data_IF_616600287125
#
_entry.id   IF_616600287125
#
_cell.length_a   1.000
_cell.length_b   1.000
_cell.length_c   1.000
_cell.angle_alpha   90.00
_cell.angle_beta   90.00
_cell.angle_gamma   90.00
#
_symmetry.space_group_name_H-M   'P 1'
#
loop_
_entity.id
_entity.type
_entity.pdbx_description
1 polymer ?
#
# COMPACT_ATOMS: atom_id res chain seq x y z
N UNK A 1 -5.02 -4.51 -21.00
CA UNK A 1 -4.81 -3.63 -20.97
C UNK A 1 -3.96 -3.26 -21.97
N UNK A 2 -2.71 -3.13 -21.62
CA UNK A 2 -1.38 -3.53 -23.01
C UNK A 2 -1.76 -3.95 -24.70
N UNK A 3 -2.26 -5.36 -24.59
CA UNK A 3 -2.79 -5.51 -25.89
C UNK A 3 -3.78 -4.50 -26.71
N UNK A 4 -4.72 -3.95 -25.43
CA UNK A 4 -5.44 -2.84 -26.49
C UNK A 4 -5.27 -2.12 -26.80
N UNK A 5 -4.06 -1.95 -26.55
CA UNK A 5 -3.31 -0.56 -27.16
C UNK A 5 -2.30 -0.61 -28.43
N UNK A 6 -2.76 -1.99 -28.13
CA UNK A 6 -1.52 -2.62 -29.43
C UNK A 6 -0.17 -2.67 -28.88
N UNK A 7 0.29 -3.39 -27.77
CA UNK A 7 1.55 -3.32 -26.96
C UNK A 7 1.82 -5.07 -27.51
N UNK A 8 2.81 -5.70 -27.34
CA UNK A 8 2.94 -6.98 -27.83
C UNK A 8 3.53 -7.64 -26.30
N UNK A 9 2.45 -8.82 -25.99
CA UNK A 9 2.57 -9.09 -24.62
C UNK A 9 2.90 -11.09 -24.81
N UNK A 10 3.39 -11.73 -24.54
CA UNK A 10 2.90 -13.11 -24.39
C UNK A 10 1.83 -13.15 -24.25
N UNK A 11 1.76 -14.90 -25.29
CA UNK A 11 0.60 -15.27 -24.67
C UNK A 11 0.48 -15.56 -23.46
N UNK A 12 -0.57 -15.68 -22.28
CA UNK A 12 -0.61 -16.45 -20.95
C UNK A 12 -2.11 -16.43 -20.67
N UNK A 13 -2.45 -17.55 -19.85
CA UNK A 13 -3.31 -17.43 -18.68
C UNK A 13 -3.38 -17.77 -17.47
N UNK A 14 -4.35 -16.79 -16.38
CA UNK A 14 -4.25 -16.77 -15.01
C UNK A 14 -4.65 -18.33 -14.79
N UNK A 15 -3.75 -18.77 -13.47
CA UNK A 15 -4.27 -20.16 -12.94
C UNK A 15 -4.28 -20.15 -11.33
N UNK A 16 -5.38 -20.70 -10.79
CA UNK A 16 -5.88 -20.48 -9.28
C UNK A 16 -5.65 -21.89 -9.05
N UNK A 17 -5.33 -22.83 -9.26
CA UNK A 17 -4.73 -24.08 -9.09
C UNK A 17 -4.21 -24.86 -9.74
N UNK A 18 -3.44 -25.51 -9.40
CA UNK A 18 -2.18 -26.44 -10.64
C UNK A 18 -2.85 -27.10 -11.30
N UNK A 19 -3.64 -27.64 -11.13
CA UNK A 19 -4.76 -28.26 -13.00
C UNK A 19 -5.16 -27.12 -14.12
N UNK A 20 -5.19 -26.05 -13.02
CA UNK A 20 -5.96 -24.82 -14.22
C UNK A 20 -4.44 -24.58 -14.75
N UNK A 21 -3.14 -24.88 -14.19
CA UNK A 21 -1.83 -23.99 -14.36
C UNK A 21 -1.76 -25.06 -15.53
N UNK A 22 -1.79 -26.14 -15.38
CA UNK A 22 -1.52 -27.79 -16.34
C UNK A 22 -2.36 -27.42 -17.49
N UNK A 23 -3.17 -27.17 -17.20
CA UNK A 23 -4.03 -27.05 -18.51
C UNK A 23 -4.07 -25.68 -19.39
N UNK A 24 -3.38 -24.21 -18.79
CA UNK A 24 -2.78 -23.12 -19.30
C UNK A 24 -1.94 -23.77 -19.99
N UNK A 25 -0.81 -24.31 -19.74
CA UNK A 25 0.46 -24.76 -20.31
C UNK A 25 0.08 -25.50 -21.51
N UNK A 26 -0.76 -26.53 -21.81
CA UNK A 26 -1.62 -26.93 -22.59
C UNK A 26 -1.80 -26.39 -23.84
N UNK A 27 -2.95 -25.62 -23.65
CA UNK A 27 -3.72 -24.31 -24.28
C UNK A 27 -2.59 -23.24 -24.72
N UNK A 28 -1.31 -23.03 -24.14
CA UNK A 28 -0.34 -22.29 -25.19
C UNK A 28 0.68 -23.11 -26.64
N UNK A 29 0.55 -24.54 -25.81
CA UNK A 29 1.56 -25.15 -27.10
C UNK A 29 2.70 -25.13 -27.32
N UNK A 30 3.38 -24.46 -26.44
CA UNK A 30 4.75 -23.97 -26.95
C UNK A 30 5.46 -25.04 -25.95
N UNK A 31 7.06 -24.66 -26.35
CA UNK A 31 8.22 -25.81 -25.89
C UNK A 31 8.83 -25.12 -24.11
N UNK A 32 8.47 -23.72 -24.46
CA UNK A 32 9.15 -23.38 -23.40
C UNK A 32 7.53 -22.09 -22.40
N UNK A 33 7.48 -22.73 -21.22
CA UNK A 33 6.15 -22.18 -20.80
C UNK A 33 6.91 -21.33 -19.22
N UNK A 34 6.31 -20.12 -19.02
CA UNK A 34 6.93 -19.56 -17.65
C UNK A 34 5.65 -19.64 -16.85
N UNK A 35 6.03 -20.19 -15.51
CA UNK A 35 4.96 -19.88 -14.05
C UNK A 35 5.58 -18.45 -13.82
N UNK A 36 4.81 -17.77 -13.47
CA UNK A 36 4.80 -16.79 -12.40
C UNK A 36 4.16 -16.28 -11.38
N UNK A 37 4.35 -15.99 -10.42
CA UNK A 37 3.33 -15.69 -9.41
C UNK A 37 2.60 -14.21 -9.63
N UNK A 38 1.61 -14.41 -9.12
CA UNK A 38 1.13 -13.08 -9.63
C UNK A 38 0.59 -12.56 -8.16
N UNK A 39 1.45 -11.58 -7.62
CA UNK A 39 1.45 -10.32 -6.33
C UNK A 39 1.57 -9.15 -6.90
N UNK A 40 1.35 -7.72 -6.13
CA UNK A 40 1.35 -6.88 -6.02
C UNK A 40 2.66 -5.65 -5.81
N UNK A 41 3.51 -6.71 -6.25
CA UNK A 41 5.31 -6.52 -5.89
C UNK A 41 5.64 -6.73 -6.75
N UNK A 42 7.07 -6.05 -7.08
CA UNK A 42 8.44 -6.61 -7.82
C UNK A 42 9.46 -7.10 -6.93
N UNK A 43 10.27 -7.83 -7.95
CA UNK A 43 11.42 -8.55 -7.25
C UNK A 43 10.91 -10.21 -7.46
N UNK A 44 9.59 -10.66 -8.10
CA UNK A 44 9.17 -11.55 -7.80
C UNK A 44 10.30 -12.98 -8.19
N UNK A 45 10.81 -12.73 -9.37
CA UNK A 45 12.27 -13.44 -10.03
C UNK A 45 13.20 -14.02 -8.89
N UNK A 46 13.64 -12.50 -8.23
CA UNK A 46 14.72 -13.14 -6.96
C UNK A 46 14.11 -13.58 -6.15
N UNK A 47 12.45 -13.80 -5.36
CA UNK A 47 12.03 -14.54 -4.70
C UNK A 47 11.47 -15.76 -4.75
N UNK A 48 12.25 -16.08 -6.02
CA UNK A 48 11.58 -17.64 -6.82
C UNK A 48 10.12 -17.75 -6.57
N UNK A 49 9.31 -16.49 -6.98
CA UNK A 49 8.20 -16.22 -7.84
C UNK A 49 8.22 -16.86 -9.04
N UNK A 50 9.37 -16.90 -9.82
CA UNK A 50 9.60 -17.04 -11.50
C UNK A 50 10.20 -18.05 -11.74
N UNK A 51 9.41 -18.95 -12.46
CA UNK A 51 10.20 -21.00 -13.02
C UNK A 51 9.24 -20.63 -14.30
N UNK A 52 11.23 -21.23 -15.45
CA UNK A 52 10.75 -21.71 -16.50
C UNK A 52 10.96 -23.23 -16.41
N UNK A 53 9.89 -23.93 -17.22
CA UNK A 53 9.09 -25.27 -17.81
C UNK A 53 9.16 -25.59 -18.97
N UNK A 54 9.88 -27.04 -19.06
CA UNK A 54 10.10 -27.40 -20.21
C UNK A 54 9.26 -28.67 -20.47
N UNK A 55 8.04 -29.02 -19.80
CA UNK A 55 7.54 -29.82 -19.33
C UNK A 55 6.65 -29.47 -18.88
N UNK A 56 5.27 -30.73 -18.99
CA UNK A 56 3.78 -30.25 -18.24
C UNK A 56 4.00 -30.78 -16.44
N UNK A 57 5.09 -31.41 -16.50
CA UNK A 57 5.53 -32.06 -15.26
C UNK A 57 6.15 -31.08 -13.93
N UNK A 58 6.76 -30.33 -15.70
CA UNK A 58 7.38 -29.32 -14.24
C UNK A 58 6.83 -27.97 -13.72
N UNK A 59 5.78 -27.89 -15.06
CA UNK A 59 4.95 -26.73 -14.95
C UNK A 59 3.75 -27.12 -13.61
N UNK A 60 3.25 -28.31 -13.42
CA UNK A 60 2.88 -28.91 -11.91
C UNK A 60 3.48 -29.03 -10.82
N UNK A 61 5.18 -29.04 -10.92
CA UNK A 61 5.75 -29.20 -9.49
C UNK A 61 5.88 -27.47 -9.17
N UNK A 62 6.04 -26.70 -10.41
CA UNK A 62 6.24 -25.29 -9.94
C UNK A 62 5.14 -24.33 -9.80
N UNK A 63 4.18 -25.10 -10.35
CA UNK A 63 2.60 -25.01 -9.71
C UNK A 63 2.58 -24.74 -8.02
N UNK A 64 2.93 -26.26 -7.90
CA UNK A 64 2.77 -26.40 -6.44
C UNK A 64 3.44 -26.18 -5.55
N UNK A 65 5.04 -25.42 -6.05
CA UNK A 65 5.97 -24.75 -5.26
C UNK A 65 5.54 -23.22 -4.90
N UNK A 66 4.93 -22.84 -6.18
CA UNK A 66 4.43 -21.61 -5.79
C UNK A 66 2.98 -20.79 -5.11
N UNK A 67 2.19 -21.57 -5.54
CA UNK A 67 0.90 -21.50 -5.09
C UNK A 67 0.68 -21.66 -3.36
N UNK A 68 0.17 -20.66 -2.71
CA UNK A 68 0.03 -20.90 -1.42
C UNK A 68 1.08 -20.66 -0.54
N UNK A 69 2.50 -19.98 -1.33
CA UNK A 69 3.46 -19.47 -0.43
C UNK A 69 3.78 -18.12 -0.83
N UNK A 70 4.31 -17.63 0.72
CA UNK A 70 4.58 -16.16 0.68
C UNK A 70 6.25 -15.91 0.36
N UNK A 71 5.91 -14.95 -0.19
CA UNK A 71 6.90 -14.26 -0.88
C UNK A 71 7.40 -13.54 -0.62
N UNK A 72 8.75 -13.34 -0.03
CA UNK A 72 9.21 -11.85 0.45
C UNK A 72 10.27 -11.13 -0.67
N UNK A 73 9.52 -9.71 -0.97
CA UNK A 73 10.74 -8.77 -1.41
C UNK A 73 10.80 -7.84 -0.78
N UNK A 74 11.49 -7.09 -1.95
CA UNK A 74 11.93 -5.27 -1.05
C UNK A 74 10.56 -4.49 -1.04
N UNK A 75 9.90 -4.91 -1.80
CA UNK A 75 8.51 -4.07 -1.83
C UNK A 75 7.56 -4.60 -0.54
N UNK A 76 7.13 -6.29 -1.01
CA UNK A 76 6.15 -6.57 0.30
C UNK A 76 7.09 -6.66 1.64
N UNK A 77 7.97 -6.34 2.07
CA UNK A 77 8.67 -6.07 3.47
C UNK A 77 8.98 -7.44 4.46
N UNK A 78 9.16 -7.63 5.38
CA UNK A 78 9.44 -8.74 6.27
C UNK A 78 8.48 -9.84 6.13
N UNK A 79 6.78 -9.02 6.00
CA UNK A 79 5.56 -10.06 6.37
C UNK A 79 5.54 -10.93 4.73
N UNK A 80 5.89 -10.29 3.61
CA UNK A 80 5.92 -10.42 2.24
C UNK A 80 4.37 -10.79 1.86
N UNK A 81 4.23 -11.57 1.03
CA UNK A 81 2.83 -11.50 -0.03
C UNK A 81 2.14 -12.97 -0.22
N UNK A 82 1.50 -13.49 0.36
CA UNK A 82 0.68 -15.00 -0.42
C UNK A 82 0.50 -14.89 -1.78
N UNK A 83 1.24 -15.91 -2.05
CA UNK A 83 0.61 -16.37 -3.99
C UNK A 83 -0.76 -16.94 -3.82
N UNK A 84 -1.68 -16.13 -4.21
CA UNK A 84 -2.97 -16.80 -4.64
C UNK A 84 -3.43 -17.27 -6.05
N UNK A 85 -2.32 -16.74 -7.03
CA UNK A 85 -2.91 -17.01 -8.13
C UNK A 85 -1.27 -17.02 -9.33
N UNK A 86 -1.45 -17.46 -10.44
CA UNK A 86 -0.07 -17.65 -11.00
C UNK A 86 -0.73 -17.36 -12.33
N UNK A 87 0.51 -16.46 -13.30
CA UNK A 87 0.44 -16.37 -14.47
C UNK A 87 1.12 -17.62 -15.48
N UNK A 88 0.67 -18.22 -16.79
CA UNK A 88 1.21 -19.33 -16.88
C UNK A 88 1.22 -18.74 -18.31
N UNK A 89 2.59 -18.49 -18.73
CA UNK A 89 2.91 -17.62 -20.02
C UNK A 89 3.74 -18.14 -20.77
N UNK A 90 3.34 -17.60 -22.17
CA UNK A 90 4.79 -18.66 -23.27
C UNK A 90 5.95 -17.79 -22.90
N UNK A 91 7.07 -18.72 -23.10
CA UNK A 91 8.45 -18.37 -23.38
C UNK A 91 8.83 -17.79 -24.67
N UNK A 92 9.94 -16.59 -24.47
CA UNK A 92 10.08 -15.83 -25.11
C UNK A 92 11.96 -15.80 -25.70
N UNK A 93 12.38 -16.09 -26.48
CA UNK A 93 13.54 -16.26 -27.03
C UNK A 93 14.46 -14.40 -26.62
N UNK A 94 14.80 -14.16 -24.98
CA UNK A 94 15.07 -12.97 -25.07
C UNK A 94 16.48 -12.50 -25.69
N UNK A 95 16.63 -11.59 -26.28
CA UNK A 95 17.94 -10.88 -27.16
C UNK A 95 18.65 -10.00 -25.74
N UNK A 96 17.83 -9.29 -25.67
CA UNK A 96 17.92 -7.74 -24.91
C UNK A 96 17.20 -7.52 -23.94
N UNK A 97 17.42 -7.26 -22.75
CA UNK A 97 16.22 -6.25 -21.16
C UNK A 97 16.00 -4.95 -21.54
N UNK A 98 15.72 -4.27 -21.01
CA UNK A 98 15.40 -2.93 -21.21
C UNK A 98 14.50 -2.39 -19.64
N UNK A 99 14.96 -1.37 -19.46
CA UNK A 99 13.75 -0.82 -18.49
C UNK A 99 12.81 0.61 -19.49
N UNK A 100 11.37 -0.04 -19.21
CA UNK A 100 10.93 2.00 -19.70
C UNK A 100 9.81 1.96 -18.94
N UNK A 101 9.65 3.41 -18.55
CA UNK A 101 8.20 3.71 -17.68
C UNK A 101 8.02 4.81 -17.90
N UNK A 102 7.42 5.69 -17.52
CA UNK A 102 6.44 7.29 -17.60
C UNK A 102 5.99 7.05 -15.76
N UNK A 103 5.90 8.23 -15.94
CA UNK A 103 5.48 8.79 -14.57
C UNK A 103 5.38 10.29 -14.85
N UNK A 104 4.53 10.90 -13.69
CA UNK A 104 4.74 12.36 -13.54
C UNK A 104 5.76 13.23 -12.50
N UNK A 105 6.62 14.08 -13.49
CA UNK A 105 7.80 14.76 -12.57
C UNK A 105 7.05 16.02 -12.27
N UNK A 106 6.62 15.79 -11.14
CA UNK A 106 6.24 17.33 -10.00
C UNK A 106 6.77 18.17 -10.13
N UNK A 107 8.44 18.52 -9.91
CA UNK A 107 9.00 19.66 -10.12
C UNK A 107 9.21 20.50 -11.57
N UNK A 108 9.26 19.07 -12.43
CA UNK A 108 9.18 19.57 -14.42
C UNK A 108 7.66 19.78 -14.90
N UNK A 109 6.65 19.61 -13.93
CA UNK A 109 5.20 19.98 -14.37
C UNK A 109 4.60 19.13 -15.57
N UNK A 110 5.34 18.20 -15.65
CA UNK A 110 5.25 17.46 -17.12
C UNK A 110 5.23 15.60 -16.73
N UNK A 111 5.08 15.09 -17.95
CA UNK A 111 5.43 13.47 -17.95
C UNK A 111 6.75 13.37 -18.20
N UNK A 112 7.39 12.83 -17.83
CA UNK A 112 8.66 11.65 -18.27
C UNK A 112 8.75 10.83 -18.25
N UNK A 113 9.42 10.18 -19.76
CA UNK A 113 10.09 8.88 -20.28
C UNK A 113 10.82 8.22 -19.48
N UNK A 114 11.19 7.44 -19.09
CA UNK A 114 12.74 6.90 -18.26
C UNK A 114 12.61 5.86 -19.25
N UNK A 115 13.89 5.43 -19.43
CA UNK A 115 14.77 4.20 -20.26
C UNK A 115 16.39 3.88 -19.83
N UNK A 116 16.26 2.69 -19.37
CA UNK A 116 17.81 2.37 -19.38
C UNK A 116 18.11 1.03 -19.67
N UNK A 117 19.31 0.46 -20.50
CA UNK A 117 19.64 -0.61 -20.99
C UNK A 117 20.08 -1.84 -19.41
N UNK A 118 19.52 -1.44 -17.74
CA UNK A 118 19.90 -2.31 -17.47
C UNK A 118 18.33 -2.69 -17.07
N UNK A 119 17.36 -3.59 -17.82
CA UNK A 119 15.88 -4.41 -17.68
C UNK A 119 16.18 -5.24 -16.75
N UNK A 120 15.04 -5.88 -16.28
CA UNK A 120 15.07 -6.65 -15.37
C UNK A 120 15.44 -6.35 -13.53
N UNK A 121 15.93 -5.17 -13.69
CA UNK A 121 16.85 -5.44 -12.33
C UNK A 121 16.02 -4.09 -11.39
N UNK A 122 16.34 -3.84 -10.19
CA UNK A 122 15.51 -2.74 -9.79
C UNK A 122 16.14 -1.35 -9.70
N UNK A 123 15.26 -0.75 -10.39
CA UNK A 123 15.68 0.44 -11.19
C UNK A 123 16.05 1.91 -10.49
N UNK A 124 15.59 1.65 -8.84
CA UNK A 124 16.06 2.63 -7.26
C UNK A 124 17.75 2.39 -7.38
N UNK A 125 17.89 1.32 -7.26
CA UNK A 125 19.24 0.50 -7.16
C UNK A 125 20.37 1.22 -8.54
N UNK A 126 19.40 1.02 -9.39
CA UNK A 126 20.12 1.71 -10.96
C UNK A 126 20.24 3.45 -10.81
N UNK A 127 19.29 4.22 -9.91
CA UNK A 127 19.06 5.31 -10.24
C UNK A 127 20.19 5.90 -9.26
N UNK A 128 20.25 5.02 -8.10
CA UNK A 128 21.57 5.31 -6.59
C UNK A 128 22.83 4.91 -7.08
N UNK A 129 23.29 4.02 -8.12
CA UNK A 129 24.40 3.83 -8.37
C UNK A 129 24.71 3.77 -9.42
N UNK A 130 24.38 3.98 -10.70
CA UNK A 130 24.87 4.23 -12.06
C UNK A 130 23.27 5.53 -12.56
N UNK A 131 23.04 6.46 -12.01
CA UNK A 131 21.92 7.42 -12.40
C UNK A 131 22.60 8.00 -13.89
N UNK A 132 23.38 7.94 -14.69
CA UNK A 132 23.96 8.09 -16.19
C UNK A 132 23.51 7.07 -16.86
N UNK A 133 22.99 6.00 -16.28
CA UNK A 133 22.30 4.75 -17.20
C UNK A 133 20.95 4.81 -17.34
N UNK A 134 20.28 5.68 -17.16
CA UNK A 134 18.76 6.71 -16.93
C UNK A 134 18.72 7.36 -17.94
N UNK A 135 18.55 6.97 -19.13
CA UNK A 135 17.98 8.41 -20.43
C UNK A 135 16.31 8.73 -19.89
N UNK A 136 16.32 10.47 -19.76
CA UNK A 136 15.07 10.43 -19.73
C UNK A 136 14.56 11.77 -20.86
N UNK A 137 13.10 12.03 -21.07
CA UNK A 137 12.58 12.39 -21.99
C UNK A 137 11.52 13.20 -21.40
N UNK A 138 11.68 14.12 -21.10
CA UNK A 138 10.32 15.20 -21.02
C UNK A 138 9.47 15.52 -21.91
N UNK A 139 7.74 15.36 -21.25
CA UNK A 139 7.08 15.21 -22.75
C UNK A 139 5.91 16.49 -21.62
N UNK A 140 5.73 16.99 -23.06
CA UNK A 140 5.29 18.66 -23.31
C UNK A 140 3.47 17.72 -22.94
N UNK A 141 2.45 18.26 -21.82
CA UNK A 141 1.17 17.25 -22.13
C UNK A 141 0.44 18.05 -22.98
N UNK A 142 0.88 19.13 -23.60
CA UNK A 142 -0.22 19.75 -24.90
C UNK A 142 -0.08 18.75 -26.40
N UNK A 143 1.50 18.63 -26.51
CA UNK A 143 2.15 18.40 -27.51
C UNK A 143 1.80 16.17 -27.71
N UNK A 144 2.41 15.89 -26.43
CA UNK A 144 2.19 14.68 -26.16
C UNK A 144 3.42 14.14 -26.75
N UNK A 145 3.91 12.77 -26.15
CA UNK A 145 4.91 12.01 -26.79
C UNK A 145 5.23 12.38 -28.84
N UNK A 146 6.18 13.09 -29.12
CA UNK A 146 6.54 13.17 -30.56
C UNK A 146 7.22 11.98 -31.06
N UNK A 147 7.34 11.51 -32.04
CA UNK A 147 7.69 10.54 -32.56
C UNK A 147 9.53 11.11 -32.83
N UNK A 148 10.15 12.09 -32.98
CA UNK A 148 11.26 12.07 -32.71
C UNK A 148 12.17 11.53 -31.20
N UNK A 149 11.21 11.84 -30.39
CA UNK A 149 11.50 11.61 -28.36
C UNK A 149 11.36 10.33 -28.59
N UNK A 150 10.30 9.46 -29.29
CA UNK A 150 10.67 8.44 -28.71
C UNK A 150 11.80 7.47 -29.71
N UNK A 151 11.91 8.07 -30.84
CA UNK A 151 13.37 7.16 -31.44
C UNK A 151 14.64 7.88 -30.86
N UNK A 152 14.60 9.37 -30.29
CA UNK A 152 15.65 9.57 -29.85
C UNK A 152 16.30 8.52 -28.24
N UNK A 153 15.21 8.31 -27.67
CA UNK A 153 15.27 7.38 -26.56
C UNK A 153 15.43 5.75 -27.39
N UNK A 154 15.05 5.07 -27.75
CA UNK A 154 15.34 4.33 -29.05
C UNK A 154 17.04 4.01 -29.13
N UNK A 155 17.21 5.04 -30.15
CA UNK A 155 18.65 5.33 -30.15
C UNK A 155 20.02 5.29 -28.70
N UNK A 156 19.57 6.02 -28.20
CA UNK A 156 19.76 6.56 -26.62
C UNK A 156 20.01 4.37 -25.51
N UNK A 157 19.39 4.04 -25.89
CA UNK A 157 18.96 2.67 -25.29
C UNK A 157 20.11 1.66 -25.94
N UNK A 158 20.33 1.89 -27.50
CA UNK A 158 21.44 1.57 -28.52
C UNK A 158 20.47 -0.14 -28.75
N UNK A 159 19.38 0.22 -29.45
CA UNK A 159 18.17 -0.37 -30.43
C UNK A 159 19.30 -0.74 -31.20
N UNK A 160 19.06 -1.85 -32.08
CA UNK A 160 19.37 -2.24 -33.59
C UNK A 160 18.42 -1.30 -34.52
N UNK A 161 19.41 -0.77 -35.77
CA UNK A 161 18.53 0.14 -36.54
C UNK A 161 17.29 -0.94 -37.19
N UNK A 162 17.09 -2.35 -37.34
CA UNK A 162 16.22 -2.84 -37.48
C UNK A 162 15.01 -2.85 -36.49
N UNK A 163 14.83 -2.47 -35.17
CA UNK A 163 14.29 -2.67 -34.21
C UNK A 163 13.97 -1.09 -33.49
N UNK A 164 14.46 -0.26 -34.00
CA UNK A 164 14.55 1.12 -33.67
C UNK A 164 12.95 1.34 -33.62
N UNK A 165 12.26 1.58 -34.83
CA UNK A 165 10.91 1.67 -35.01
C UNK A 165 9.80 1.07 -34.48
N UNK A 166 10.34 -0.45 -34.09
CA UNK A 166 9.42 -1.34 -33.42
C UNK A 166 9.26 -0.75 -31.70
N UNK A 167 10.44 -0.31 -31.14
CA UNK A 167 10.72 0.19 -29.82
C UNK A 167 10.19 1.50 -29.44
N UNK A 168 10.35 2.33 -30.70
CA UNK A 168 9.47 3.66 -31.01
C UNK A 168 7.99 3.64 -30.67
N UNK A 169 7.35 3.16 -31.82
CA UNK A 169 5.96 2.33 -31.49
C UNK A 169 5.63 2.01 -30.22
N UNK A 170 6.45 0.75 -29.33
CA UNK A 170 6.03 0.08 -28.55
C UNK A 170 6.26 1.23 -27.16
N UNK A 171 7.33 2.62 -27.22
CA UNK A 171 7.01 3.56 -26.70
C UNK A 171 5.89 4.31 -26.34
N UNK A 172 5.50 4.61 -27.79
CA UNK A 172 4.24 5.27 -28.04
C UNK A 172 2.72 4.80 -27.29
N UNK A 173 2.64 3.47 -27.85
CA UNK A 173 1.46 2.82 -27.27
C UNK A 173 1.28 2.50 -25.93
N UNK A 174 2.92 2.26 -25.03
CA UNK A 174 2.80 2.32 -23.93
C UNK A 174 1.97 3.90 -23.34
N UNK A 175 3.05 4.99 -23.63
CA UNK A 175 2.51 6.53 -23.72
C UNK A 175 0.31 7.08 -23.64
N UNK A 176 0.44 6.01 -24.55
CA UNK A 176 -0.92 6.25 -24.50
C UNK A 176 -2.05 5.42 -23.40
N UNK A 177 -0.98 4.21 -23.07
CA UNK A 177 -1.70 3.92 -22.21
C UNK A 177 -1.97 4.35 -21.08
N UNK A 178 -0.69 5.27 -20.63
CA UNK A 178 -0.36 5.94 -19.29
C UNK A 178 -1.72 7.02 -19.36
N UNK A 179 -1.74 7.95 -20.66
CA UNK A 179 -2.71 9.07 -20.88
C UNK A 179 -3.97 8.63 -20.80
N UNK A 180 -4.56 7.47 -21.91
CA UNK A 180 -5.82 6.92 -22.21
C UNK A 180 -6.36 6.13 -20.45
N UNK A 181 -5.48 5.78 -19.95
CA UNK A 181 -6.17 5.18 -18.32
C UNK A 181 -5.88 5.76 -17.02
N UNK A 182 -5.29 7.23 -17.03
CA UNK A 182 -4.80 8.46 -16.15
C UNK A 182 -4.35 7.51 -15.16
N UNK A 183 -2.56 6.95 -15.69
CA UNK A 183 -1.47 6.24 -14.44
C UNK A 183 -0.96 7.17 -14.17
N UNK A 184 -0.78 6.77 -13.00
CA UNK A 184 0.30 7.56 -12.01
C UNK A 184 2.00 7.23 -12.59
N UNK A 185 1.75 5.80 -12.76
CA UNK A 185 3.11 4.97 -13.47
C UNK A 185 2.46 3.80 -14.11
N UNK A 186 3.13 4.07 -15.41
CA UNK A 186 3.39 2.77 -16.64
C UNK A 186 4.74 2.51 -16.55
N UNK A 187 4.93 1.25 -15.64
CA UNK A 187 6.22 0.70 -16.34
C UNK A 187 6.35 -0.53 -16.64
N UNK A 188 7.00 -1.21 -17.69
CA UNK A 188 7.75 -2.34 -18.30
C UNK A 188 9.43 -2.87 -17.66
N UNK A 189 9.26 -3.60 -16.98
CA UNK A 189 10.37 -3.97 -16.56
C UNK A 189 10.31 -5.71 -16.57
N UNK A 190 11.50 -6.31 -17.23
CA UNK A 190 11.70 -5.86 -18.28
C UNK A 190 11.19 -5.77 -19.97
N UNK A 191 11.16 -4.60 -20.68
CA UNK A 191 11.28 -4.34 -22.19
C UNK A 191 11.57 -5.49 -22.82
N UNK A 192 11.57 -5.73 -24.12
CA UNK A 192 12.35 -6.81 -24.22
C UNK A 192 12.47 -7.65 -25.53
N UNK A 193 13.70 -6.91 -26.20
CA UNK A 193 14.46 -7.20 -27.70
C UNK A 193 14.13 -8.22 -27.96
N UNK A 194 13.52 -9.24 -28.59
CA UNK A 194 13.42 -11.00 -29.00
C UNK A 194 14.92 -11.06 -30.09
N UNK A 195 15.25 -12.11 -30.40
CA UNK A 195 16.21 -12.90 -31.42
C UNK A 195 15.24 -12.49 -32.62
N UNK A 196 13.83 -12.17 -32.91
CA UNK A 196 13.40 -12.36 -33.99
C UNK A 196 12.89 -10.41 -34.16
N UNK A 197 13.60 -9.90 -33.55
CA UNK A 197 13.91 -8.38 -33.45
C UNK A 197 12.14 -7.77 -33.30
N UNK A 198 11.27 -8.32 -32.16
CA UNK A 198 10.45 -8.21 -32.22
C UNK A 198 10.24 -7.32 -30.45
N UNK A 199 9.70 -6.51 -30.02
CA UNK A 199 9.44 -5.65 -28.88
C UNK A 199 8.85 -5.86 -28.25
N UNK A 200 8.45 -6.10 -26.81
CA UNK A 200 7.86 -7.21 -25.81
C UNK A 200 7.60 -6.55 -24.79
N UNK A 201 6.73 -6.52 -24.04
CA UNK A 201 6.41 -6.17 -22.74
C UNK A 201 6.68 -7.53 -21.56
N UNK A 202 7.24 -7.93 -21.08
CA UNK A 202 7.54 -9.09 -20.26
C UNK A 202 7.23 -9.61 -19.04
N UNK A 203 7.15 -7.86 -18.29
CA UNK A 203 6.16 -7.65 -17.26
C UNK A 203 6.00 -6.69 -16.81
N UNK A 204 4.85 -5.75 -16.57
CA UNK A 204 4.51 -4.41 -16.27
C UNK A 204 3.88 -4.15 -14.95
N UNK A 205 3.99 -3.10 -14.41
CA UNK A 205 3.55 -2.20 -13.37
C UNK A 205 2.64 -0.98 -13.90
N UNK A 206 1.68 -0.74 -14.19
CA UNK A 206 0.47 0.01 -14.01
C UNK A 206 -0.46 0.48 -12.16
N UNK A 207 0.13 1.73 -12.17
CA UNK A 207 -0.63 2.28 -10.53
C UNK A 207 -1.33 3.28 -11.64
N UNK A 208 -2.78 3.68 -12.00
CA UNK A 208 -3.55 4.53 -11.44
C UNK A 208 -3.91 5.41 -10.61
N UNK A 209 -4.43 6.66 -11.09
CA UNK A 209 -4.56 7.56 -10.43
C UNK A 209 -6.22 7.09 -9.51
N UNK A 210 -6.51 7.06 -8.24
CA UNK A 210 -7.54 6.86 -7.70
C UNK A 210 -8.65 7.70 -7.72
N UNK A 211 -8.36 9.31 -8.07
CA UNK A 211 -9.36 9.96 -8.37
C UNK A 211 -10.10 10.02 -9.45
N UNK A 212 -9.77 9.10 -10.78
CA UNK A 212 -9.81 9.09 -11.88
C UNK A 212 -10.65 7.81 -12.41
N UNK A 213 -10.89 7.22 -11.36
CA UNK A 213 -11.44 5.71 -10.98
C UNK A 213 -12.75 5.70 -11.83
N UNK A 214 -13.79 6.24 -11.69
CA UNK A 214 -15.13 7.03 -11.59
C UNK A 214 -15.36 6.57 -13.25
N UNK A 215 -13.86 7.22 -14.40
CA UNK A 215 -14.13 7.36 -15.58
C UNK A 215 -13.22 5.53 -16.08
N UNK A 216 -13.24 5.00 -15.24
CA UNK A 216 -12.85 3.75 -15.88
C UNK A 216 -13.41 2.13 -14.75
N UNK A 217 -14.67 1.97 -15.07
CA UNK A 217 -14.78 0.90 -14.83
C UNK A 217 -14.35 -0.23 -14.99
N UNK A 218 -13.67 -0.33 -16.34
CA UNK A 218 -12.91 -1.56 -16.73
C UNK A 218 -11.91 -1.59 -15.75
N UNK A 219 -11.16 -0.41 -15.16
CA UNK A 219 -9.65 -1.01 -14.19
C UNK A 219 -10.45 -0.78 -12.78
N UNK A 220 -11.45 -0.45 -12.39
CA UNK A 220 -12.78 -0.75 -11.53
C UNK A 220 -12.50 -2.26 -11.27
N UNK A 221 -12.82 -3.12 -12.42
CA UNK A 221 -13.31 -4.39 -12.28
C UNK A 221 -12.31 -5.52 -12.02
N UNK A 222 -11.30 -5.09 -12.45
CA UNK A 222 -9.49 -5.37 -12.46
C UNK A 222 -9.17 -5.56 -10.33
N UNK A 223 -9.93 -4.61 -9.56
CA UNK A 223 -9.91 -4.54 -8.12
C UNK A 223 -9.15 -5.58 -7.96
N UNK A 224 -8.58 -6.03 -6.65
CA UNK A 224 -8.44 -7.52 -5.92
C UNK A 224 -7.72 -6.85 -4.75
N UNK A 225 -9.12 -7.17 -4.01
CA UNK A 225 -9.61 -6.85 -2.74
C UNK A 225 -8.33 -7.71 -1.45
N UNK A 226 -8.11 -9.19 -2.01
CA UNK A 226 -7.15 -9.77 -1.20
C UNK A 226 -5.82 -9.59 -1.18
N UNK A 227 -5.48 -8.53 -2.36
CA UNK A 227 -4.04 -7.82 -2.62
C UNK A 227 -3.64 -6.23 -1.08
N UNK A 228 -5.13 -5.84 -1.23
CA UNK A 228 -5.10 -4.68 -0.50
C UNK A 228 -5.39 -5.06 1.15
N UNK A 229 -4.83 -3.91 2.15
CA UNK A 229 -4.81 -4.07 3.41
C UNK A 229 -6.09 -4.01 3.36
N UNK A 230 -6.19 -4.76 4.54
CA UNK A 230 -7.53 -5.64 4.95
C UNK A 230 -8.56 -4.05 5.55
N UNK A 231 -7.83 -3.45 6.82
CA UNK A 231 -8.25 -2.27 6.98
C UNK A 231 -8.76 -1.25 6.14
N UNK A 232 -7.65 -0.79 5.16
CA UNK A 232 -8.04 -0.17 4.17
C UNK A 232 -9.40 -0.26 3.37
N UNK A 233 -8.95 -1.93 3.02
CA UNK A 233 -10.49 -1.97 2.16
C UNK A 233 -11.67 -2.09 2.89
N UNK A 234 -12.03 -2.41 4.33
CA UNK A 234 -13.06 -2.74 5.12
C UNK A 234 -13.32 -0.82 5.30
N UNK A 235 -12.17 0.30 5.68
CA UNK A 235 -12.78 1.38 5.63
C UNK A 235 -13.43 2.22 4.30
N UNK A 236 -12.85 1.86 3.33
CA UNK A 236 -13.09 2.12 1.88
C UNK A 236 -14.78 1.63 2.04
N UNK A 237 -15.23 0.60 2.17
CA UNK A 237 -16.22 0.40 2.66
C UNK A 237 -17.34 0.81 2.85
N UNK A 238 -16.97 1.46 4.11
CA UNK A 238 -18.11 2.04 5.34
C UNK A 238 -17.74 3.76 4.89
N UNK A 239 -17.04 4.37 3.70
CA UNK A 239 -16.80 5.56 3.18
C UNK A 239 -16.00 6.28 3.80
N UNK A 240 -14.59 5.50 4.17
CA UNK A 240 -13.79 6.55 5.14
C UNK A 240 -12.43 5.87 4.04
N UNK A 241 -11.82 7.24 4.28
CA UNK A 241 -10.37 7.23 3.79
C UNK A 241 -9.48 6.79 5.09
N UNK A 242 -8.67 5.89 4.96
CA UNK A 242 -8.17 5.12 5.67
C UNK A 242 -6.97 5.05 5.18
N UNK A 243 -5.57 4.79 5.36
CA UNK A 243 -4.21 4.44 5.55
C UNK A 243 -3.70 3.68 6.49
N UNK A 244 -3.20 2.99 6.67
CA UNK A 244 -2.14 1.77 7.94
C UNK A 244 -0.56 2.58 7.50
N UNK A 245 -0.19 2.87 9.03
CA UNK A 245 1.35 3.71 9.32
C UNK A 245 1.50 2.85 10.36
N UNK A 246 1.24 1.51 10.50
CA UNK A 246 1.94 0.61 11.81
C UNK A 246 2.36 0.94 12.86
N UNK A 247 1.93 2.67 13.55
CA UNK A 247 2.59 3.29 14.55
C UNK A 247 1.51 2.37 16.02
N UNK A 248 1.33 3.43 16.91
CA UNK A 248 0.68 2.90 18.18
C UNK A 248 -0.08 3.56 18.68
N UNK A 249 -0.30 4.96 17.99
CA UNK A 249 -1.17 6.22 18.20
C UNK A 249 -2.12 6.40 17.15
N UNK A 250 -3.29 5.84 17.17
CA UNK A 250 -4.59 6.17 16.05
C UNK A 250 -4.80 7.36 15.69
N UNK A 251 -5.22 8.06 15.12
CA UNK A 251 -5.72 9.29 14.83
C UNK A 251 -7.27 9.07 14.07
N UNK A 252 -8.35 9.84 14.41
CA UNK A 252 -9.57 10.38 13.41
C UNK A 252 -9.65 11.64 13.22
N UNK A 253 -9.59 11.99 12.06
CA UNK A 253 -9.92 13.63 11.91
C UNK A 253 -11.14 13.91 11.25
N UNK A 254 -11.48 14.93 10.86
CA UNK A 254 -12.43 15.47 9.61
C UNK A 254 -11.58 16.11 8.32
N UNK A 255 -10.94 15.62 7.71
CA UNK A 255 -10.00 16.94 6.22
C UNK A 255 -8.89 15.99 6.36
N UNK A 256 -8.39 15.87 5.00
CA UNK A 256 -7.40 15.16 4.72
C UNK A 256 -5.87 15.70 5.39
N UNK A 257 -5.92 17.61 4.77
CA UNK A 257 -5.00 18.02 5.39
C UNK A 257 -4.83 18.60 7.05
N UNK A 258 -5.74 18.68 7.71
CA UNK A 258 -5.72 18.20 9.34
C UNK A 258 -5.21 16.34 9.55
N UNK A 259 -5.64 16.22 9.14
CA UNK A 259 -5.15 14.55 9.07
C UNK A 259 -3.85 14.45 9.31
N UNK A 260 -3.20 15.07 8.02
CA UNK A 260 -1.86 15.54 7.73
C UNK A 260 -1.01 15.85 8.73
N UNK A 261 -1.24 17.50 9.22
CA UNK A 261 -1.44 17.66 10.51
C UNK A 261 -0.99 17.29 11.75
N UNK A 262 -2.09 16.15 11.98
CA UNK A 262 -2.37 15.43 12.97
C UNK A 262 -1.57 14.44 13.25
N UNK A 263 -1.04 14.24 12.15
CA UNK A 263 0.12 12.54 12.25
C UNK A 263 1.68 13.33 12.06
N UNK A 264 1.55 14.37 11.34
CA UNK A 264 3.05 15.15 11.95
C UNK A 264 3.28 15.49 13.38
N UNK A 265 2.05 16.06 14.07
CA UNK A 265 2.36 16.54 15.30
C UNK A 265 2.30 15.72 16.06
N UNK A 266 1.51 14.07 16.20
CA UNK A 266 2.31 13.21 16.99
C UNK A 266 3.91 12.57 16.69
N UNK A 267 3.95 12.49 15.30
CA UNK A 267 5.61 12.16 15.15
C UNK A 267 6.69 12.83 15.60
N UNK A 268 6.31 14.78 15.69
CA UNK A 268 7.32 15.36 16.11
C UNK A 268 7.34 16.03 18.02
N UNK A 269 6.52 14.78 17.93
CA UNK A 269 6.12 14.85 19.86
C UNK A 269 6.72 13.36 19.99
N UNK A 270 7.26 12.66 19.25
CA UNK A 270 8.30 11.59 19.66
C UNK A 270 6.83 9.88 19.99
N UNK A 271 5.45 10.33 19.33
CA UNK A 271 4.92 9.07 18.79
C UNK A 271 4.73 8.57 17.48
N UNK A 272 4.44 7.42 17.66
CA UNK A 272 4.52 6.41 16.30
C UNK A 272 2.66 6.41 15.19
N UNK A 273 2.58 7.41 14.80
CA UNK A 273 1.16 7.21 14.42
C UNK A 273 0.65 6.32 13.64
N UNK A 274 -0.72 5.29 13.77
CA UNK A 274 -0.58 4.39 13.42
C UNK A 274 -1.59 4.13 11.81
N UNK A 275 -1.99 5.11 11.72
CA UNK A 275 -2.79 5.53 10.57
C UNK A 275 -2.99 6.90 10.16
N UNK A 276 -3.20 7.14 8.67
CA UNK A 276 -4.00 8.32 9.06
C UNK A 276 -5.37 8.05 8.71
N UNK A 277 -6.66 8.54 9.28
CA UNK A 277 -8.32 8.53 8.94
C UNK A 277 -8.46 9.66 8.70
N UNK A 278 -9.64 10.09 8.00
CA UNK A 278 -10.48 11.07 7.42
C UNK A 278 -11.61 10.52 7.24
N UNK A 279 -12.57 11.16 8.40
CA UNK A 279 -14.20 10.70 8.16
C UNK A 279 -14.98 11.52 7.04
N UNK A 280 -14.23 12.08 6.60
CA UNK A 280 -14.66 13.01 5.70
C UNK A 280 -15.74 14.25 6.00
N UNK A 281 -16.50 15.18 5.56
CA UNK A 281 -17.44 16.49 6.03
C UNK A 281 -18.63 16.28 5.75
N UNK A 282 -19.40 14.55 5.44
CA UNK A 282 -20.55 14.14 6.09
C UNK A 282 -21.02 13.28 7.19
N UNK A 283 -19.95 13.20 8.21
CA UNK A 283 -19.71 12.06 8.88
C UNK A 283 -20.71 12.27 9.82
N UNK A 284 -21.75 11.26 10.22
CA UNK A 284 -22.60 10.57 10.91
C UNK A 284 -22.27 9.63 12.06
N UNK A 285 -22.89 9.59 12.80
CA UNK A 285 -22.72 8.79 14.26
C UNK A 285 -22.05 7.38 13.83
N UNK A 286 -22.99 6.49 12.89
CA UNK A 286 -22.41 5.03 12.33
C UNK A 286 -20.88 5.48 11.76
N UNK A 287 -20.89 6.07 10.94
CA UNK A 287 -19.12 5.73 10.38
C UNK A 287 -18.32 6.70 11.25
N UNK A 288 -18.35 7.74 12.70
CA UNK A 288 -17.68 7.43 13.98
C UNK A 288 -17.63 6.15 14.67
N UNK A 289 -18.68 5.49 14.45
CA UNK A 289 -18.64 3.68 14.81
C UNK A 289 -17.82 2.87 14.16
N UNK A 290 -18.19 2.91 12.71
CA UNK A 290 -16.84 2.41 12.13
C UNK A 290 -15.79 2.54 12.24
N UNK A 291 -15.28 3.80 11.98
CA UNK A 291 -13.95 4.45 12.38
C UNK A 291 -13.24 3.65 13.79
N UNK A 292 -13.91 3.71 14.76
CA UNK A 292 -13.54 3.21 15.84
C UNK A 292 -13.13 1.75 15.75
N UNK A 293 -13.97 1.24 15.65
CA UNK A 293 -14.09 -0.63 15.49
C UNK A 293 -12.86 -0.50 14.38
N UNK A 294 -12.56 -0.02 13.19
CA UNK A 294 -11.10 -0.35 12.47
C UNK A 294 -10.01 -0.01 12.90
N UNK A 295 -10.32 0.97 13.99
CA UNK A 295 -9.01 1.40 14.53
C UNK A 295 -8.39 0.68 15.76
N UNK A 296 -9.77 0.01 17.01
CA UNK A 296 -9.45 -1.01 17.78
C UNK A 296 -9.14 -2.27 17.46
N UNK A 297 -9.66 -2.79 16.35
CA UNK A 297 -8.96 -4.20 15.31
C UNK A 297 -7.79 -4.20 15.51
N UNK A 298 -6.91 -3.12 15.59
CA UNK A 298 -5.25 -2.90 15.59
C UNK A 298 -4.83 -3.17 16.93
N UNK A 299 -4.54 -4.43 16.86
CA UNK A 299 -3.62 -4.74 18.48
C UNK A 299 -2.31 -4.03 18.48
N UNK A 300 -1.60 -2.87 17.71
CA UNK A 300 -0.82 -2.12 17.94
C UNK A 300 -1.14 -0.90 18.17
N UNK A 301 -2.49 -0.36 18.72
CA UNK A 301 -3.09 0.29 18.68
C UNK A 301 -3.25 0.98 20.49
N UNK A 302 -2.49 1.53 21.32
CA UNK A 302 -2.30 1.58 22.11
C UNK A 302 -3.04 2.52 22.44
N UNK A 303 -3.54 3.95 22.04
CA UNK A 303 -3.80 5.51 22.08
C UNK A 303 -4.62 5.59 20.83
N UNK A 304 -5.82 7.02 20.91
CA UNK A 304 -6.39 7.80 20.60
C UNK A 304 -6.19 8.82 20.23
N UNK A 305 -6.21 9.90 19.02
CA UNK A 305 -5.99 11.09 19.22
C UNK A 305 -6.82 11.80 17.55
N UNK A 306 -8.48 11.70 18.67
CA UNK A 306 -9.82 12.64 18.06
C UNK A 306 -9.06 13.72 17.97
N UNK A 307 -9.45 14.49 16.27
CA UNK A 307 -9.02 15.54 16.35
C UNK A 307 -9.58 16.65 15.15
N UNK A 308 -10.99 16.97 15.18
CA UNK A 308 -12.05 17.38 14.96
C UNK A 308 -11.98 19.09 14.72
N UNK A 309 -12.50 19.51 13.31
CA UNK A 309 -12.53 21.12 13.24
C UNK A 309 -14.27 20.87 12.75
N UNK A 310 -14.95 21.18 13.59
CA UNK A 310 -16.43 21.40 12.99
C UNK A 310 -16.32 22.64 12.19
N UNK A 311 -17.15 21.80 10.85
CA UNK A 311 -16.72 22.97 9.77
C UNK A 311 -19.12 22.68 9.25
N UNK A 312 -18.72 21.60 8.27
CA UNK A 312 -19.70 20.55 7.75
C UNK A 312 -20.06 19.62 8.88
N UNK A 313 -19.45 19.18 9.04
CA UNK A 313 -19.16 18.56 10.68
C UNK A 313 -19.91 18.88 11.61
N UNK A 314 -20.51 18.92 12.49
CA UNK A 314 -21.07 19.22 13.82
C UNK A 314 -20.25 18.23 14.89
N UNK A 315 -20.00 18.99 15.79
CA UNK A 315 -18.96 18.64 16.71
C UNK A 315 -20.14 18.04 17.78
N UNK A 316 -21.42 18.14 17.73
CA UNK A 316 -22.61 17.47 18.78
C UNK A 316 -22.57 16.28 17.75
N UNK A 317 -22.72 15.89 16.79
CA UNK A 317 -22.86 14.42 15.86
C UNK A 317 -21.83 13.86 15.94
N UNK A 318 -20.41 14.55 15.92
CA UNK A 318 -19.29 13.60 16.46
C UNK A 318 -19.37 12.85 17.87
N UNK A 319 -20.01 13.58 18.49
CA UNK A 319 -19.58 13.43 20.45
C UNK A 319 -20.58 12.23 20.46
N UNK A 320 -21.84 12.54 19.60
CA UNK A 320 -22.55 11.42 19.93
C UNK A 320 -22.38 9.78 19.19
N UNK A 321 -21.61 9.84 18.66
CA UNK A 321 -20.64 8.94 17.82
C UNK A 321 -19.48 8.47 18.67
N UNK A 322 -18.92 9.08 19.30
CA UNK A 322 -17.52 8.76 20.25
C UNK A 322 -18.76 7.85 21.55
N UNK A 323 -19.67 8.62 21.73
CA UNK A 323 -20.51 8.18 23.10
C UNK A 323 -20.76 6.68 22.59
N UNK A 324 -21.67 6.57 21.55
CA UNK A 324 -22.10 5.52 21.05
C UNK A 324 -21.01 4.26 21.02
N UNK A 325 -19.85 4.74 20.02
CA UNK A 325 -18.37 3.94 20.20
C UNK A 325 -18.34 3.43 21.84
N UNK A 326 -18.10 4.02 22.25
CA UNK A 326 -17.47 3.80 23.94
C UNK A 326 -18.66 2.52 24.27
N UNK A 327 -20.00 2.29 24.19
CA UNK A 327 -20.96 1.74 24.62
C UNK A 327 -20.75 0.33 24.07
N UNK A 328 -20.75 0.51 22.70
CA UNK A 328 -20.66 -0.81 21.67
C UNK A 328 -18.96 -1.54 21.82
N UNK A 329 -18.15 -0.76 22.40
CA UNK A 329 -16.61 -1.63 22.56
C UNK A 329 -16.78 -1.97 23.85
N UNK A 330 -17.70 -1.78 25.20
CA UNK A 330 -17.30 -1.92 26.46
C UNK A 330 -18.24 -2.72 26.83
N UNK A 331 -19.25 -3.18 26.16
CA UNK A 331 -20.54 -3.80 26.47
C UNK A 331 -22.11 -3.42 27.25
N UNK A 332 -21.63 -1.55 27.10
CA UNK A 332 -22.82 -0.78 27.63
C UNK A 332 -21.75 -0.14 29.14
N UNK A 333 -20.71 -0.22 29.17
CA UNK A 333 -20.01 0.21 30.51
C UNK A 333 -19.65 1.80 29.93
N UNK A 334 -19.53 2.60 28.79
CA UNK A 334 -19.38 3.92 28.50
C UNK A 334 -17.43 3.78 28.97
N UNK A 335 -17.28 3.17 28.83
CA UNK A 335 -15.14 3.10 28.86
C UNK A 335 -14.60 2.67 27.44
N UNK A 336 -13.76 3.31 27.11
CA UNK A 336 -12.38 2.80 26.14
C UNK A 336 -11.59 1.45 26.92
N UNK A 337 -11.03 1.27 26.02
CA UNK A 337 -10.13 0.03 26.43
C UNK A 337 -8.98 0.90 26.68
N UNK A 338 -8.32 1.91 25.80
CA UNK A 338 -7.28 2.47 25.55
C UNK A 338 -7.37 3.70 26.01
N UNK A 339 -6.61 4.73 26.14
CA UNK A 339 -6.92 5.85 26.65
C UNK A 339 -7.16 7.10 25.17
N UNK A 340 -8.23 7.24 25.35
CA UNK A 340 -8.87 8.20 23.74
C UNK A 340 -8.74 9.79 24.48
N UNK A 341 -8.51 10.72 23.27
CA UNK A 341 -8.01 12.28 23.84
C UNK A 341 -8.81 13.09 22.36
N UNK A 342 -9.67 13.70 22.87
CA UNK A 342 -10.50 14.16 22.18
C UNK A 342 -10.43 15.84 22.31
N UNK A 343 -10.03 16.47 20.99
CA UNK A 343 -10.41 17.61 20.75
C UNK A 343 -11.24 18.34 19.42
N UNK A 344 -12.20 19.01 20.04
CA UNK A 344 -13.39 19.70 19.43
C UNK A 344 -13.24 21.02 19.29
N UNK A 345 -13.17 21.91 17.61
CA UNK A 345 -13.35 23.16 17.65
C UNK A 345 -14.26 23.21 16.36
N UNK A 346 -14.86 24.83 16.09
CA UNK A 346 -15.80 25.07 15.22
C UNK A 346 -17.31 24.89 15.39
N UNK A 347 -18.19 24.10 14.91
CA UNK A 347 -19.66 24.57 14.78
C UNK A 347 -19.75 23.40 15.68
N UNK A 348 -20.81 24.22 16.95
CA UNK A 348 -21.91 23.22 17.59
C UNK A 348 -20.36 22.36 18.61
N UNK A 349 -19.50 23.07 18.84
CA UNK A 349 -18.39 22.65 19.52
C UNK A 349 -18.79 22.87 21.59
N UNK A 350 -19.67 23.79 21.59
CA UNK A 350 -20.08 23.75 23.22
C UNK A 350 -21.16 22.63 23.54
N UNK A 351 -21.97 22.27 22.28
CA UNK A 351 -22.74 20.82 22.83
C UNK A 351 -22.17 19.90 22.53
N UNK A 352 -20.81 19.55 21.80
CA UNK A 352 -20.28 18.53 21.47
C UNK A 352 -19.56 18.27 22.92
N UNK A 353 -18.95 19.13 23.61
CA UNK A 353 -18.20 19.07 24.80
C UNK A 353 -19.05 18.54 25.94
N UNK A 354 -20.40 19.40 26.39
CA UNK A 354 -21.81 19.01 26.93
C UNK A 354 -21.60 17.65 27.25
N UNK A 355 -21.68 17.14 25.62
CA UNK A 355 -22.21 15.18 25.27
C UNK A 355 -21.52 14.42 26.18
N UNK A 356 -20.34 15.21 26.15
CA UNK A 356 -18.81 14.39 26.24
C UNK A 356 -18.68 14.21 27.69
N UNK A 357 -18.83 15.90 28.45
CA UNK A 357 -18.65 15.16 29.55
C UNK A 357 -19.81 14.71 30.20
N UNK A 358 -21.11 15.00 30.00
CA UNK A 358 -22.37 14.08 30.64
C UNK A 358 -22.09 13.06 30.48
N UNK A 359 -21.26 12.22 29.58
CA UNK A 359 -21.63 10.79 29.30
C UNK A 359 -20.49 10.05 30.30
N UNK A 360 -19.94 10.53 31.04
CA UNK A 360 -18.74 10.37 32.00
C UNK A 360 -17.70 9.26 31.24
N UNK A 361 -17.35 9.06 30.47
CA UNK A 361 -16.37 8.00 30.20
C UNK A 361 -15.20 7.70 30.00
N UNK A 362 -15.14 6.63 31.09
CA UNK A 362 -13.53 6.09 31.39
C UNK A 362 -13.03 6.21 30.30
N UNK A 363 -11.50 6.70 30.26
CA UNK A 363 -10.52 6.78 29.14
C UNK A 363 -10.60 7.39 28.35
N UNK A 364 -11.60 8.57 28.90
CA UNK A 364 -11.71 9.87 27.70
C UNK A 364 -11.18 11.40 28.09
N UNK A 365 -10.50 11.43 27.47
CA UNK A 365 -9.72 13.24 27.96
C UNK A 365 -10.25 14.18 26.89
N UNK A 366 -10.59 15.35 26.97
CA UNK A 366 -10.42 16.61 26.22
C UNK A 366 -8.86 17.06 26.12
N UNK A 367 -9.18 17.60 25.29
CA UNK A 367 -7.24 18.22 24.85
C UNK A 367 -8.39 19.83 24.20
N UNK A 368 -7.24 21.06 24.28
CA UNK A 368 -7.54 22.16 24.02
C UNK A 368 -7.22 22.84 22.59
N UNK A 369 -5.69 22.18 22.77
CA UNK A 369 -5.30 22.25 21.46
C UNK A 369 -4.58 20.75 20.53
N UNK A 370 -4.50 20.87 19.43
CA UNK A 370 -3.59 19.60 18.43
C UNK A 370 -2.68 19.62 19.68
N UNK A 371 -1.44 20.06 19.75
CA UNK A 371 -0.40 19.76 20.54
C UNK A 371 -0.62 19.36 21.60
N UNK A 372 -1.00 19.70 22.62
CA UNK A 372 -1.93 18.96 23.68
C UNK A 372 -2.55 17.93 23.74
N UNK A 373 -3.07 17.41 23.07
CA UNK A 373 -3.62 15.86 22.37
C UNK A 373 -2.73 15.81 21.87
N UNK A 374 -1.68 15.84 21.19
CA UNK A 374 -0.64 14.72 20.92
C UNK A 374 0.28 14.25 22.30
N UNK A 375 1.20 15.47 22.96
CA UNK A 375 1.81 15.17 23.81
C UNK A 375 1.12 14.39 24.90
N UNK A 376 -0.13 14.89 25.26
CA UNK A 376 -0.90 13.74 26.63
C UNK A 376 -1.28 12.24 25.44
N UNK A 377 -1.83 12.16 24.73
CA UNK A 377 -1.99 10.41 24.27
C UNK A 377 -0.68 9.92 23.68
N UNK A 378 0.56 10.62 23.94
CA UNK A 378 1.78 9.81 23.89
C UNK A 378 2.21 9.79 25.37
N UNK A 379 1.98 10.62 26.54
CA UNK A 379 2.47 10.36 27.44
C UNK A 379 1.07 9.04 28.09
N UNK A 380 0.14 9.44 28.12
CA UNK A 380 -0.78 8.07 28.62
C UNK A 380 -0.18 6.68 27.68
N UNK A 381 0.30 6.71 26.71
CA UNK A 381 0.77 4.98 25.91
C UNK A 381 1.82 4.77 26.72
N UNK A 382 2.98 5.78 26.89
CA UNK A 382 4.28 5.36 27.56
C UNK A 382 3.85 4.85 29.02
N UNK A 383 2.93 5.75 29.89
CA UNK A 383 2.71 5.12 31.13
C UNK A 383 1.66 3.86 31.25
N UNK A 384 1.13 3.22 30.27
CA UNK A 384 0.18 2.37 30.39
C UNK A 384 1.30 1.23 29.57
N UNK A 385 2.50 1.67 28.71
CA UNK A 385 3.36 0.64 28.65
C UNK A 385 4.54 0.06 29.56
N UNK A 386 4.63 0.99 30.86
CA UNK A 386 5.47 1.18 32.12
C UNK A 386 4.78 0.09 33.25
N UNK A 387 3.21 0.43 32.94
CA UNK A 387 2.76 -0.37 34.12
C UNK A 387 2.68 -1.73 33.44
N UNK A 388 2.12 -2.19 31.96
CA UNK A 388 1.83 -3.12 31.36
C UNK A 388 3.70 -4.22 32.03
N UNK A 389 4.47 -3.26 31.49
CA UNK A 389 6.47 -4.06 31.65
C UNK A 389 6.31 -4.09 33.48
N UNK A 390 5.78 -3.50 34.52
CA UNK A 390 6.14 -3.44 35.67
C UNK A 390 4.80 -4.62 36.47
N UNK A 391 3.72 -4.87 35.95
CA UNK A 391 3.21 -5.85 35.99
C UNK A 391 3.54 -7.61 35.38
N UNK A 392 4.29 -7.65 34.74
CA UNK A 392 4.80 -8.33 33.58
C UNK A 392 6.60 -9.17 33.95
N UNK A 393 6.83 -8.09 35.01
CA UNK A 393 8.20 -8.75 35.92
C UNK A 393 7.75 -9.51 37.25
N UNK A 394 8.51 -11.36 37.45
CA UNK A 394 8.19 -11.73 38.23
C UNK A 394 8.26 -11.09 39.49
N UNK A 395 7.44 -10.93 40.56
CA UNK A 395 7.93 -10.69 41.93
C UNK A 395 9.33 -11.26 42.39
N UNK A 396 10.24 -10.87 42.90
CA UNK A 396 11.46 -11.08 43.13
C UNK A 396 11.11 -12.17 44.94
N UNK A 397 11.99 -13.84 44.29
CA UNK A 397 11.77 -14.61 45.47
C UNK A 397 12.00 -13.95 46.77
N UNK A 398 11.01 -13.91 47.82
CA UNK A 398 11.34 -13.28 49.40
C UNK A 398 12.56 -13.89 49.56
N UNK A 399 13.27 -12.93 50.46
CA UNK A 399 14.40 -13.39 51.08
C UNK A 399 14.27 -14.69 52.13
N UNK A 400 15.46 -15.60 52.42
CA UNK A 400 14.66 -16.44 53.54
C UNK A 400 14.70 -16.23 54.39
N UNK A 401 13.74 -16.35 55.54
CA UNK A 401 13.93 -16.02 56.79
C UNK A 401 15.26 -16.43 57.69
N UNK A 402 16.07 -15.84 57.95
CA UNK A 402 17.12 -16.07 59.11
C UNK A 402 16.46 -16.88 60.29
N UNK A 403 16.81 -18.34 60.12
CA UNK A 403 16.11 -18.95 61.33
C UNK A 403 17.36 -18.65 62.59
N UNK A 404 16.80 -17.87 63.68
CA UNK A 404 17.55 -17.39 64.59
C UNK A 404 17.91 -18.95 65.64
N UNK A 405 19.17 -19.86 65.05
CA UNK A 405 19.34 -20.78 66.10
C UNK A 405 19.63 -20.09 67.69
N UNK A 406 18.97 -20.38 68.73
CA UNK A 406 19.14 -19.85 70.05
C UNK A 406 20.22 -20.70 70.84
N UNK A 407 21.38 -20.28 71.38
CA UNK A 407 22.19 -21.09 72.45
C UNK A 407 21.37 -21.58 72.91
N UNK A 408 21.21 -23.08 73.56
CA UNK A 408 20.91 -23.22 74.93
C UNK A 408 22.28 -23.75 75.47
N UNK A 409 22.36 -23.72 76.44
CA UNK A 409 23.95 -24.57 77.35
C UNK A 409 23.63 -25.52 77.61
#
# INVERSE_FOLDING_TARGET
ILRQYGLHVPEGYPAFTVEDAVQSAKRLDTPVVVVKAQIHAGGRGEAGGVKIAHSLDEVRQYAREILGKTLVTKQTGPKGKKVTRLLIEAGCHIKKEYYLSFLVDRQAECIVMMGSESGGMDIETVAAEHPEKILKEYIDPVIGLADFQAKRMAYGLHFEQVAVNKAAAFMKYLYQVFVGKDCSLAEVNPMVLTQENDVIALDAKLNFDDSTLARHPDIVALRDVLEEDQKEAQAAREGLNYVNLGGDVACMVNGAGLAMATVDIIKENGGDPANFLDVGGDSTPEKIVAAFRIMMEDNQVKGVLINIFGGINKCDVIAEGIVESAALLSEGKAEFPIPVIVRLEGRNVERGREILHTAHIKNLYPATSMEEGAIRVIQLVKEQEEREKAAAEPAAPAAPAETAEGEVK
#
